data_IF_483881262303
#
_entry.id   IF_483881262303
#
_cell.length_a   1.000
_cell.length_b   1.000
_cell.length_c   1.000
_cell.angle_alpha   90.00
_cell.angle_beta   90.00
_cell.angle_gamma   90.00
#
_symmetry.space_group_name_H-M   'P 1'
#
loop_
_entity.id
_entity.type
_entity.pdbx_description
1 polymer ?
#
# COMPACT_ATOMS: atom_id res chain seq x y z
N UNK A 1 -19.85 2.87 -2.12
CA UNK A 1 -18.93 2.39 -1.26
C UNK A 1 -18.12 2.83 0.17
N UNK A 2 -19.12 3.57 0.90
CA UNK A 2 -18.46 3.79 2.05
C UNK A 2 -18.55 2.95 3.32
N UNK A 3 -20.29 2.46 3.29
CA UNK A 3 -20.69 1.33 4.34
C UNK A 3 -20.05 0.20 4.34
N UNK A 4 -18.97 -0.34 3.60
CA UNK A 4 -18.24 -1.72 3.44
C UNK A 4 -16.95 -0.91 4.17
N UNK A 5 -16.36 0.33 4.20
CA UNK A 5 -15.46 0.39 5.20
C UNK A 5 -15.00 0.49 6.67
N UNK A 6 -16.55 0.34 7.19
CA UNK A 6 -17.03 0.58 8.46
C UNK A 6 -16.98 -0.45 9.19
N UNK A 7 -17.73 -1.97 8.75
CA UNK A 7 -18.13 -2.92 9.14
C UNK A 7 -17.20 -4.27 8.97
N UNK A 8 -16.40 -4.37 7.96
CA UNK A 8 -15.51 -5.15 8.21
C UNK A 8 -16.46 -5.72 6.50
N UNK A 9 -15.72 -6.79 5.94
CA UNK A 9 -16.10 -7.74 4.48
C UNK A 9 -15.78 -9.01 4.85
N UNK A 10 -16.87 -10.24 5.25
CA UNK A 10 -16.10 -10.97 4.78
C UNK A 10 -15.91 -11.33 3.91
N UNK A 11 -15.05 -12.39 2.85
CA UNK A 11 -14.71 -12.55 1.29
C UNK A 11 -14.72 -14.17 1.47
N UNK A 12 -15.48 -15.09 1.67
CA UNK A 12 -15.36 -16.70 2.37
C UNK A 12 -14.90 -17.08 3.59
N UNK A 13 -13.41 -17.09 3.54
CA UNK A 13 -12.86 -17.44 4.72
C UNK A 13 -12.27 -16.48 5.80
N UNK A 14 -12.12 -15.26 4.69
CA UNK A 14 -11.41 -13.92 4.82
C UNK A 14 -12.11 -12.82 5.07
N UNK A 15 -11.42 -11.91 6.55
CA UNK A 15 -12.55 -11.21 7.18
C UNK A 15 -11.53 -9.87 7.03
N UNK A 16 -12.27 -8.78 5.92
CA UNK A 16 -11.05 -7.53 5.44
C UNK A 16 -11.63 -6.82 6.50
N UNK A 17 -10.95 -6.33 7.27
CA UNK A 17 -11.45 -5.01 8.65
C UNK A 17 -10.20 -3.95 8.01
N UNK A 18 -10.95 -2.80 7.40
CA UNK A 18 -10.35 -1.89 6.74
C UNK A 18 -10.83 -0.51 7.97
N UNK A 19 -9.73 0.52 8.15
CA UNK A 19 -10.10 1.68 8.71
C UNK A 19 -9.47 2.89 7.95
N UNK A 20 -10.12 4.13 7.87
CA UNK A 20 -9.35 5.36 7.50
C UNK A 20 -8.53 5.70 8.72
N UNK A 21 -7.34 6.40 7.68
CA UNK A 21 -6.30 6.72 8.95
C UNK A 21 -5.71 8.05 7.80
N UNK A 22 -5.75 9.16 9.32
CA UNK A 22 -5.34 10.46 8.68
C UNK A 22 -3.93 10.31 8.62
N UNK A 23 -3.36 11.46 8.07
CA UNK A 23 -2.12 11.62 7.95
C UNK A 23 -1.79 12.27 8.98
N UNK A 24 -2.33 12.80 9.68
CA UNK A 24 -2.01 13.44 10.91
C UNK A 24 -2.28 12.65 12.33
N UNK A 25 -2.03 11.40 11.83
CA UNK A 25 -2.56 9.97 13.06
C UNK A 25 -2.01 8.68 12.33
N UNK A 26 -0.68 8.83 12.09
CA UNK A 26 0.15 7.56 11.33
C UNK A 26 -0.01 6.57 12.14
N UNK A 27 -0.28 6.73 13.58
CA UNK A 27 0.15 5.79 14.91
C UNK A 27 -1.43 4.91 14.50
N UNK A 28 -2.33 5.05 14.17
CA UNK A 28 -3.39 4.16 13.65
C UNK A 28 -3.23 3.43 12.41
N UNK A 29 -1.69 2.84 12.09
CA UNK A 29 -1.41 1.55 11.10
C UNK A 29 -0.97 0.68 12.03
N UNK A 30 -0.89 0.86 13.55
CA UNK A 30 -0.68 -0.23 14.48
C UNK A 30 -1.60 -1.78 14.18
N UNK A 31 -1.45 -2.82 14.12
CA UNK A 31 -1.47 -3.47 13.54
C UNK A 31 -2.15 -4.32 12.10
N UNK A 32 -2.27 -3.27 11.25
CA UNK A 32 -2.69 -3.75 10.12
C UNK A 32 -1.36 -4.01 9.40
N UNK A 33 -2.22 -4.81 7.95
CA UNK A 33 -0.74 -5.38 6.92
C UNK A 33 -0.41 -4.93 5.94
N UNK A 34 -1.55 -4.05 6.03
CA UNK A 34 -1.32 -3.13 4.47
C UNK A 34 -2.15 -2.23 4.37
N UNK A 35 -1.36 -0.74 3.65
CA UNK A 35 -2.33 0.30 3.76
C UNK A 35 -2.26 0.87 2.41
N UNK A 36 -3.62 1.18 1.85
CA UNK A 36 -4.15 1.91 0.41
C UNK A 36 -3.69 3.55 1.44
N UNK A 37 -2.62 4.17 0.09
CA UNK A 37 -2.39 5.15 0.05
C UNK A 37 -2.85 5.75 -1.13
N UNK A 38 -3.83 6.52 -0.52
CA UNK A 38 -4.76 7.48 -1.38
C UNK A 38 -3.84 8.53 -1.78
N UNK A 39 -4.98 9.19 -3.89
CA UNK A 39 -4.01 10.25 -4.17
C UNK A 39 -4.29 11.62 -3.45
N UNK A 40 -3.19 12.40 -3.92
CA UNK A 40 -2.90 13.58 -2.84
C UNK A 40 -2.11 13.86 -1.70
N UNK A 41 -1.89 12.66 -1.32
CA UNK A 41 -0.83 12.63 -0.35
C UNK A 41 0.73 12.83 -0.88
N UNK A 42 0.79 13.73 -1.78
CA UNK A 42 2.26 13.83 -2.52
C UNK A 42 3.42 15.00 -1.21
N UNK A 43 2.47 15.51 -0.71
CA UNK A 43 3.90 16.45 0.23
C UNK A 43 3.87 15.65 2.02
N UNK A 44 2.87 14.61 1.76
CA UNK A 44 3.03 13.80 3.05
C UNK A 44 3.25 12.35 2.80
N UNK A 45 3.40 12.03 1.40
CA UNK A 45 4.60 10.57 1.04
C UNK A 45 5.76 10.08 2.03
N UNK A 46 6.48 11.28 2.56
CA UNK A 46 7.81 10.95 3.15
C UNK A 46 7.11 10.24 4.70
N UNK A 47 6.08 11.10 5.33
CA UNK A 47 5.71 10.59 6.93
C UNK A 47 4.97 9.00 7.05
N UNK A 48 3.87 8.71 5.73
CA UNK A 48 3.64 7.77 5.03
C UNK A 48 4.70 6.59 4.96
N UNK A 49 5.80 6.72 4.24
CA UNK A 49 6.80 5.91 3.81
C UNK A 49 7.50 5.66 5.31
N UNK A 50 7.96 6.78 6.38
CA UNK A 50 8.42 6.43 7.27
C UNK A 50 7.63 5.57 8.34
N UNK A 51 5.98 5.63 8.88
CA UNK A 51 5.19 5.29 9.48
C UNK A 51 4.85 3.94 8.91
N UNK A 52 4.85 3.61 7.59
CA UNK A 52 4.46 2.07 7.46
C UNK A 52 6.34 1.01 7.27
N UNK A 53 7.14 1.71 7.20
CA UNK A 53 8.44 0.70 7.25
C UNK A 53 8.71 0.56 8.37
N UNK A 54 8.75 1.88 9.29
CA UNK A 54 8.55 1.24 10.68
C UNK A 54 7.90 0.08 11.21
N UNK A 55 6.71 -0.25 10.91
CA UNK A 55 5.43 -1.26 11.23
C UNK A 55 5.39 -2.24 10.44
N UNK A 56 6.25 -2.86 9.12
CA UNK A 56 6.10 -3.74 8.06
C UNK A 56 5.41 -3.78 7.55
N UNK A 57 4.74 -2.95 7.29
CA UNK A 57 3.56 -2.45 6.70
C UNK A 57 3.38 -2.12 4.84
N UNK A 58 2.78 -3.19 4.05
CA UNK A 58 2.39 -3.00 2.79
C UNK A 58 1.84 -1.49 2.41
N UNK A 59 2.65 -0.97 1.59
CA UNK A 59 1.34 0.23 1.02
C UNK A 59 1.34 -0.16 -0.49
N UNK A 60 -0.07 0.18 -0.79
CA UNK A 60 -0.24 -0.11 -1.99
C UNK A 60 -1.22 1.02 -2.54
N UNK A 61 -1.28 1.55 -3.82
CA UNK A 61 -1.61 3.04 -4.15
C UNK A 61 -1.46 2.68 -5.92
N UNK A 62 -2.61 3.52 -6.27
CA UNK A 62 -2.79 3.75 -7.83
C UNK A 62 -2.03 5.06 -8.11
N UNK A 63 -0.82 5.86 -6.97
CA UNK A 63 -0.22 7.18 -7.32
C UNK A 63 1.28 5.88 -8.45
N UNK A 64 1.25 6.17 -9.38
CA UNK A 64 2.85 5.54 -9.53
C UNK A 64 3.94 6.47 -9.40
N UNK A 65 3.85 7.49 -9.02
CA UNK A 65 4.87 8.60 -8.91
C UNK A 65 5.74 8.62 -7.41
N UNK A 66 4.58 8.04 -6.43
CA UNK A 66 4.87 7.43 -5.11
C UNK A 66 6.05 6.17 -5.18
N UNK A 67 4.97 4.92 -5.69
CA UNK A 67 6.36 3.83 -6.29
C UNK A 67 7.96 4.40 -6.96
N UNK A 68 7.40 5.32 -7.89
CA UNK A 68 8.63 5.11 -8.38
C UNK A 68 9.87 5.91 -7.58
N UNK A 69 9.45 6.92 -7.11
CA UNK A 69 9.85 7.76 -5.71
C UNK A 69 10.33 7.00 -4.55
N UNK A 70 9.83 5.50 -4.66
CA UNK A 70 10.50 4.67 -3.19
C UNK A 70 9.56 4.97 -1.90
N UNK A 71 8.31 6.17 -2.19
CA UNK A 71 7.56 6.35 -1.42
C UNK A 71 6.76 4.91 -0.78
N UNK A 72 6.17 4.35 -2.22
CA UNK A 72 5.11 3.53 -1.97
C UNK A 72 6.14 2.42 -2.52
N UNK A 73 5.12 1.22 -2.20
CA UNK A 73 5.47 -0.05 -2.44
C UNK A 73 5.39 -0.76 -3.65
N UNK A 74 4.00 -0.47 -3.68
CA UNK A 74 3.48 -1.45 -4.85
C UNK A 74 1.98 -0.38 -5.36
N UNK A 75 2.35 -0.13 -6.65
CA UNK A 75 1.46 0.45 -7.82
C UNK A 75 0.32 -0.28 -8.28
N UNK A 76 -0.70 0.60 -8.64
CA UNK A 76 -1.61 -0.89 -9.27
C UNK A 76 -2.39 0.23 -10.27
N UNK A 77 -1.99 0.75 -11.49
CA UNK A 77 -2.41 1.68 -12.51
C UNK A 77 -4.01 0.88 -13.13
N UNK A 78 -4.76 1.11 -13.24
CA UNK A 78 -6.32 0.17 -13.96
C UNK A 78 -6.96 1.69 -15.15
N UNK A 79 -5.38 2.02 -16.22
CA UNK A 79 -5.65 2.24 -17.43
C UNK A 79 -6.59 0.89 -18.65
N UNK A 80 -6.53 1.38 -19.75
CA UNK A 80 -7.03 0.05 -20.64
C UNK A 80 -5.70 -1.03 -20.63
N UNK A 81 -5.01 -1.25 -19.68
CA UNK A 81 -4.14 -2.42 -19.17
C UNK A 81 -3.68 -2.02 -18.05
N UNK A 82 -4.20 -3.37 -16.96
CA UNK A 82 -4.40 -3.08 -15.21
C UNK A 82 -2.83 -3.75 -15.67
N UNK A 83 -1.78 -3.17 -14.88
CA UNK A 83 -0.23 -3.13 -14.47
C UNK A 83 -0.42 -3.06 -12.99
N UNK A 84 0.54 -4.16 -12.39
CA UNK A 84 1.46 -3.90 -11.20
C UNK A 84 2.88 -3.61 -11.53
N UNK A 85 3.27 -2.49 -10.25
CA UNK A 85 4.30 -2.23 -9.97
C UNK A 85 4.97 -2.24 -9.02
N UNK A 86 6.51 -2.48 -8.90
CA UNK A 86 6.89 -2.90 -7.51
C UNK A 86 8.10 -1.89 -7.10
N UNK A 87 8.53 -1.47 -6.26
CA UNK A 87 9.30 -0.88 -5.58
C UNK A 87 10.44 -1.74 -4.73
N UNK A 88 11.40 -2.55 -5.12
CA UNK A 88 11.89 -3.79 -4.39
C UNK A 88 13.06 -2.87 -3.50
N UNK A 89 13.34 -1.63 -3.52
CA UNK A 89 14.13 -0.95 -2.57
C UNK A 89 13.34 -0.68 -1.33
N UNK A 90 12.02 0.21 -1.58
CA UNK A 90 11.16 0.60 -0.70
C UNK A 90 10.16 -0.97 0.19
N UNK A 91 10.29 -1.90 -0.49
CA UNK A 91 9.52 -3.24 0.05
C UNK A 91 10.97 -3.58 0.93
N UNK A 92 12.13 -3.81 0.35
CA UNK A 92 13.45 -4.32 1.48
C UNK A 92 13.43 -3.39 3.03
N UNK A 93 13.48 -1.80 2.33
CA UNK A 93 13.23 -1.01 3.66
C UNK A 93 12.34 -1.09 4.91
N UNK A 94 10.78 -1.60 4.22
CA UNK A 94 9.85 -2.45 5.39
C UNK A 94 10.15 -3.55 5.72
N UNK A 95 10.74 -4.49 4.98
CA UNK A 95 11.34 -6.09 5.57
C UNK A 95 10.27 -6.51 4.94
N UNK A 96 9.87 -5.94 3.68
CA UNK A 96 8.90 -7.07 3.07
C UNK A 96 9.53 -7.71 1.94
N UNK A 97 9.56 -8.66 1.66
CA UNK A 97 9.77 -9.75 0.64
C UNK A 97 8.80 -10.33 -0.27
N UNK A 98 9.00 -10.12 -1.54
CA UNK A 98 8.02 -11.04 -2.63
C UNK A 98 8.27 -12.04 -2.65
N UNK A 99 7.43 -13.26 -2.69
CA UNK A 99 7.61 -14.36 -3.79
C UNK A 99 8.00 -14.27 -5.04
N UNK A 100 9.44 -15.39 -5.50
CA UNK A 100 9.10 -15.61 -7.09
C UNK A 100 8.57 -15.27 -7.97
N UNK A 101 7.31 -16.01 -7.63
CA UNK A 101 6.29 -16.21 -8.64
C UNK A 101 5.48 -14.84 -9.00
N UNK A 102 5.33 -14.13 -7.81
CA UNK A 102 4.85 -12.93 -7.68
C UNK A 102 5.50 -12.27 -8.74
N UNK A 103 7.29 -12.47 -8.56
CA UNK A 103 7.74 -11.27 -9.22
C UNK A 103 7.27 -11.22 -10.83
N UNK A 104 7.23 -12.49 -11.48
CA UNK A 104 7.04 -12.51 -12.69
C UNK A 104 5.59 -11.96 -13.10
N UNK A 105 4.52 -11.43 -12.26
CA UNK A 105 3.57 -11.00 -12.82
C UNK A 105 3.44 -9.41 -12.48
N UNK A 106 4.56 -8.79 -12.09
CA UNK A 106 4.98 -7.58 -11.40
C UNK A 106 5.55 -6.55 -12.44
N UNK A 107 5.84 -5.66 -12.80
CA UNK A 107 7.07 -4.71 -13.69
C UNK A 107 7.68 -3.91 -12.25
N UNK A 108 9.32 -4.86 -12.05
CA UNK A 108 9.86 -4.18 -11.14
C UNK A 108 10.42 -2.78 -11.35
N UNK A 109 11.04 -2.04 -10.48
CA UNK A 109 11.69 -0.76 -10.79
C UNK A 109 12.18 -0.09 -8.77
#
# INVERSE_FOLDING_TARGET
MERMLTGGFTLGRATLRTRRVAVSNLGQLTGTKAAFVTTGLRAHQDEVAAAASAQSILTITADAGCVVAGKCIVGISGASKTQIIVNKAAARRSGIRFGSAFLMLVKEI
#
